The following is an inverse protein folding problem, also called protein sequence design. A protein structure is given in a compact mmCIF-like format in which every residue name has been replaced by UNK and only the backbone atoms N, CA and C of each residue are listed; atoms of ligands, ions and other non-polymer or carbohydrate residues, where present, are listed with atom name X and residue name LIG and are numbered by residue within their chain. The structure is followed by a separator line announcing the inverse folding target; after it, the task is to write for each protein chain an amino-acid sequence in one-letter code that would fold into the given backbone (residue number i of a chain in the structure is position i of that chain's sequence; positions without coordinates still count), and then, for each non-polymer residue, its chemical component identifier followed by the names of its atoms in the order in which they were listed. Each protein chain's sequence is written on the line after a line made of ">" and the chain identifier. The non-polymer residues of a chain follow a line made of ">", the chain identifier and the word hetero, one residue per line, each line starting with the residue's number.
data_IF_646915465453
#
_entry.id   IF_646915465453
#
_cell.length_a   1.000
_cell.length_b   1.000
_cell.length_c   1.000
_cell.angle_alpha   90.00
_cell.angle_beta   90.00
_cell.angle_gamma   90.00
#
_symmetry.space_group_name_H-M   'P 1'
#
loop_
_entity.id
_entity.type
_entity.pdbx_description
1 polymer ?
#
# COMPACT_ATOMS: atom_id res chain seq x y z
N UNK A 1 18.06 -27.33 8.06
CA UNK A 1 17.02 -26.71 8.79
C UNK A 1 16.63 -25.41 8.54
N UNK A 2 16.32 -24.77 7.24
CA UNK A 2 16.13 -23.36 7.00
C UNK A 2 15.03 -23.11 5.74
N UNK A 3 14.46 -24.20 5.23
CA UNK A 3 13.78 -24.49 3.74
C UNK A 3 12.14 -25.36 4.03
N UNK A 4 11.60 -24.17 5.28
CA UNK A 4 10.46 -25.04 5.69
C UNK A 4 9.20 -23.95 6.40
N UNK A 5 9.10 -22.39 5.73
CA UNK A 5 8.50 -21.29 5.53
C UNK A 5 7.78 -20.79 4.70
N UNK A 6 8.24 -21.63 3.28
CA UNK A 6 7.70 -21.12 1.94
C UNK A 6 6.51 -21.95 1.67
N UNK A 7 5.97 -22.38 2.32
CA UNK A 7 4.49 -23.18 2.07
C UNK A 7 3.21 -23.10 3.52
N UNK A 8 2.83 -22.02 2.47
CA UNK A 8 1.32 -22.17 3.44
C UNK A 8 0.64 -21.03 3.59
N UNK A 9 0.23 -20.24 2.31
CA UNK A 9 -1.17 -20.62 1.78
C UNK A 9 -2.05 -20.16 2.55
N UNK A 10 -2.33 -18.64 2.16
CA UNK A 10 -3.21 -17.98 2.80
C UNK A 10 -3.63 -16.39 2.00
N UNK A 11 -3.37 -15.73 0.62
CA UNK A 11 -4.65 -14.75 0.02
C UNK A 11 -4.52 -14.35 -1.32
N UNK A 12 -5.04 -14.57 -1.69
CA UNK A 12 -5.46 -14.19 -3.59
C UNK A 12 -4.87 -12.84 -3.57
N UNK A 13 -3.73 -12.91 -4.41
CA UNK A 13 -2.86 -11.94 -4.72
C UNK A 13 -1.90 -11.21 -4.24
N UNK A 14 -1.70 -11.51 -2.79
CA UNK A 14 -0.34 -11.07 -1.96
C UNK A 14 0.80 -11.93 -2.12
N UNK A 15 1.93 -11.06 -2.99
CA UNK A 15 3.14 -11.50 -2.89
C UNK A 15 3.67 -11.52 -1.49
N UNK A 16 4.52 -11.50 -1.03
CA UNK A 16 5.58 -11.63 -0.06
C UNK A 16 6.88 -12.11 -0.12
N UNK A 17 7.98 -11.46 -0.15
CA UNK A 17 9.30 -11.52 -0.57
C UNK A 17 10.08 -11.15 1.01
N UNK A 18 11.30 -11.69 0.96
CA UNK A 18 12.02 -11.93 1.99
C UNK A 18 13.42 -11.92 1.57
N UNK A 19 13.97 -10.98 1.91
CA UNK A 19 15.82 -10.87 1.70
C UNK A 19 16.75 -9.82 2.01
N UNK A 20 17.94 -9.09 1.97
CA UNK A 20 18.35 -8.25 2.30
C UNK A 20 18.02 -7.00 1.71
N UNK A 21 18.12 -5.76 1.97
CA UNK A 21 17.46 -4.45 1.25
C UNK A 21 17.85 -4.44 0.07
N UNK A 22 19.04 -4.55 -1.06
CA UNK A 22 19.50 -4.76 -2.39
C UNK A 22 18.31 -5.95 -3.06
N UNK A 23 18.44 -6.66 -2.61
CA UNK A 23 17.32 -7.95 -2.75
C UNK A 23 15.92 -7.54 -3.06
N UNK A 24 15.35 -7.00 -2.04
CA UNK A 24 14.12 -6.52 -1.76
C UNK A 24 14.38 -5.12 -3.09
N UNK A 25 15.35 -4.23 -3.19
CA UNK A 25 14.71 -3.46 -4.25
C UNK A 25 14.79 -3.99 -5.65
N UNK A 26 16.01 -4.94 -5.76
CA UNK A 26 15.39 -5.59 -7.16
C UNK A 26 14.16 -6.18 -7.26
N UNK A 27 13.33 -6.87 -6.43
CA UNK A 27 12.24 -7.54 -6.59
C UNK A 27 11.59 -6.58 -7.10
N UNK A 28 11.63 -5.28 -6.20
CA UNK A 28 10.67 -4.01 -6.27
C UNK A 28 10.47 -3.38 -7.79
N UNK A 29 11.69 -3.66 -8.06
CA UNK A 29 12.19 -2.61 -9.27
C UNK A 29 11.30 -3.59 -10.52
N UNK A 30 11.71 -4.68 -10.68
CA UNK A 30 11.08 -5.89 -11.86
C UNK A 30 9.68 -5.84 -11.59
N UNK A 31 9.07 -6.04 -10.46
CA UNK A 31 7.66 -5.96 -10.35
C UNK A 31 6.92 -4.43 -10.38
N UNK A 32 7.69 -3.11 -10.78
CA UNK A 32 6.75 -2.06 -11.00
C UNK A 32 7.13 -1.71 -12.71
N UNK A 33 8.35 -3.03 -13.22
CA UNK A 33 8.53 -2.47 -14.76
C UNK A 33 7.47 -3.41 -15.54
N UNK A 34 7.13 -4.79 -14.99
CA UNK A 34 6.68 -5.51 -15.43
C UNK A 34 5.18 -5.59 -15.14
N UNK A 35 5.18 -5.41 -13.87
CA UNK A 35 3.36 -5.94 -13.56
C UNK A 35 2.41 -4.14 -13.59
N UNK A 36 3.04 -3.51 -12.70
CA UNK A 36 2.10 -2.15 -12.67
C UNK A 36 1.69 -1.68 -14.35
N UNK A 37 2.58 -1.35 -15.20
CA UNK A 37 1.72 -1.26 -16.67
C UNK A 37 0.67 -2.17 -16.97
N UNK A 38 0.96 -3.68 -16.29
CA UNK A 38 -0.49 -4.65 -17.07
C UNK A 38 -1.59 -4.06 -16.03
N UNK A 39 -1.64 -3.93 -14.85
CA UNK A 39 -2.68 -3.54 -13.95
C UNK A 39 -3.22 -2.16 -14.56
N UNK A 40 -2.32 -0.97 -14.68
CA UNK A 40 -2.59 0.39 -15.16
C UNK A 40 -3.56 0.04 -16.31
N UNK A 41 -3.19 -0.52 -17.29
CA UNK A 41 -3.49 -0.92 -18.55
C UNK A 41 -5.15 -1.97 -18.76
N UNK A 42 -5.47 -2.44 -17.20
CA UNK A 42 -6.58 -3.16 -16.99
C UNK A 42 -7.72 -2.43 -16.19
N UNK A 43 -7.09 -0.98 -16.09
CA UNK A 43 -7.86 -0.18 -15.06
C UNK A 43 -7.58 -0.41 -13.45
N UNK A 44 -6.93 -1.42 -13.07
CA UNK A 44 -6.71 -2.09 -11.29
C UNK A 44 -5.90 -1.39 -11.01
N UNK A 45 -5.05 -0.33 -11.61
CA UNK A 45 -4.04 0.51 -10.54
C UNK A 45 -4.39 1.88 -10.92
N UNK A 46 -4.22 2.83 -10.12
CA UNK A 46 -3.41 4.22 -10.75
C UNK A 46 -2.37 4.92 -11.70
N UNK A 47 -2.92 5.83 -12.35
CA UNK A 47 -1.74 6.28 -13.21
C UNK A 47 -0.91 7.46 -12.64
N UNK A 48 -2.00 8.36 -11.75
CA UNK A 48 -1.66 9.62 -11.29
C UNK A 48 -2.32 9.56 -9.95
N UNK A 49 -1.47 10.62 -8.97
CA UNK A 49 -1.67 10.94 -7.74
C UNK A 49 -2.89 12.50 -7.44
N UNK A 50 -4.40 11.79 -7.36
CA UNK A 50 -5.02 13.20 -6.98
C UNK A 50 -5.18 14.19 -5.68
N UNK A 51 -4.97 13.39 -4.75
CA UNK A 51 -4.94 13.77 -4.05
C UNK A 51 -3.62 14.84 -3.30
N UNK A 52 -3.93 15.27 -1.81
CA UNK A 52 -2.30 15.76 -1.23
C UNK A 52 -1.89 15.14 0.03
N UNK A 53 -2.72 14.40 0.21
CA UNK A 53 -3.02 13.70 1.90
C UNK A 53 -2.64 12.09 1.01
N UNK A 54 -1.98 11.27 2.23
CA UNK A 54 -1.82 9.88 2.57
C UNK A 54 -3.40 9.27 2.55
N UNK A 55 -4.17 9.97 3.20
CA UNK A 55 -5.66 9.72 3.62
C UNK A 55 -6.34 9.95 2.47
N UNK A 56 -6.69 10.55 1.84
CA UNK A 56 -7.00 11.09 0.67
C UNK A 56 -6.63 10.36 -0.81
N UNK A 57 -5.36 9.32 -0.61
CA UNK A 57 -4.94 8.58 -2.08
C UNK A 57 -5.67 7.47 -1.66
N UNK A 58 -6.54 7.36 -0.23
CA UNK A 58 -6.86 6.37 0.33
C UNK A 58 -8.59 6.20 0.07
N UNK A 59 -9.05 7.44 -0.18
CA UNK A 59 -10.59 7.86 -0.20
C UNK A 59 -10.88 7.75 1.24
N UNK A 60 -10.03 8.03 2.22
CA UNK A 60 -10.49 8.28 3.78
C UNK A 60 -11.27 9.34 4.37
N UNK A 61 -11.61 9.40 5.07
CA UNK A 61 -12.61 10.85 5.38
C UNK A 61 -11.15 11.20 6.65
N UNK A 62 -11.18 12.62 6.56
CA UNK A 62 -10.32 13.92 7.44
C UNK A 62 -11.33 13.40 9.22
N UNK A 63 -10.76 12.79 9.84
CA UNK A 63 -10.87 12.55 11.42
C UNK A 63 -10.60 13.68 11.70
N UNK A 64 -11.50 14.40 12.62
CA UNK A 64 -11.05 15.54 13.19
C UNK A 64 -10.54 15.47 14.53
N UNK A 65 -9.86 16.37 15.25
CA UNK A 65 -9.13 16.27 16.31
C UNK A 65 -10.24 15.84 17.45
N UNK A 66 -9.89 14.88 18.49
CA UNK A 66 -10.46 14.59 19.46
C UNK A 66 -10.63 16.18 20.39
N UNK A 67 -9.99 17.33 20.73
CA UNK A 67 -9.82 18.62 21.13
C UNK A 67 -10.57 19.42 20.28
N UNK A 68 -11.35 19.50 19.29
CA UNK A 68 -12.04 20.43 18.46
C UNK A 68 -13.07 20.18 18.98
N UNK A 69 -14.10 19.55 19.44
CA UNK A 69 -14.99 18.67 19.56
C UNK A 69 -15.28 19.59 21.40
N UNK A 70 -13.99 19.03 22.00
CA UNK A 70 -14.02 19.59 23.47
C UNK A 70 -14.09 21.68 23.55
N UNK A 71 -13.72 21.77 22.35
CA UNK A 71 -13.43 23.69 22.17
C UNK A 71 -15.29 24.16 21.94
N UNK A 72 -15.76 23.61 21.51
CA UNK A 72 -17.02 23.96 20.73
C UNK A 72 -18.28 23.85 21.77
N UNK A 73 -17.89 22.99 23.31
CA UNK A 73 -18.97 22.92 24.13
C UNK A 73 -18.46 23.79 25.22
N UNK A 74 -17.57 24.15 25.35
CA UNK A 74 -16.78 25.29 26.12
C UNK A 74 -17.52 26.50 25.88
N UNK A 75 -17.96 27.23 24.99
CA UNK A 75 -18.88 28.36 23.97
C UNK A 75 -19.86 28.45 24.29
#
# INVERSE_FOLDING_TARGET
>A
MRQLIAKLGGSRGHRTFAGTAEQVADDLEDFVEQVVPILQRRGLFRTDYTATTLRGHYGLAHRPSRYTVASARSA
#
